data_IF_762431743170
#
_entry.id   IF_762431743170
#
_cell.length_a   1.000
_cell.length_b   1.000
_cell.length_c   1.000
_cell.angle_alpha   90.00
_cell.angle_beta   90.00
_cell.angle_gamma   90.00
#
_symmetry.space_group_name_H-M   'P 1'
#
loop_
_entity.id
_entity.type
_entity.pdbx_description
1 polymer ?
#
# COMPACT_ATOMS: atom_id res chain seq x y z
N UNK A 1 -16.20 -12.54 22.40
CA UNK A 1 -14.72 -12.34 21.69
C UNK A 1 -14.37 -11.54 21.00
N UNK A 2 -13.37 -10.71 21.77
CA UNK A 2 -12.53 -9.71 20.46
C UNK A 2 -11.42 -10.50 19.53
N UNK A 3 -11.71 -10.38 18.58
CA UNK A 3 -11.06 -10.94 17.09
C UNK A 3 -9.73 -10.32 17.26
N UNK A 4 -8.88 -10.73 17.87
CA UNK A 4 -7.17 -9.83 17.33
C UNK A 4 -7.46 -9.89 16.20
N UNK A 5 -7.07 -8.27 15.72
CA UNK A 5 -6.24 -8.48 14.61
C UNK A 5 -5.44 -8.86 13.85
N UNK A 6 -5.16 -9.40 12.86
CA UNK A 6 -3.97 -10.42 12.34
C UNK A 6 -3.04 -10.14 12.98
N UNK A 7 -1.96 -10.40 13.20
CA UNK A 7 -0.60 -10.25 14.26
C UNK A 7 -0.06 -10.35 12.46
N UNK A 8 0.21 -8.90 11.75
CA UNK A 8 0.68 -9.57 10.28
C UNK A 8 0.32 -8.60 9.06
N UNK A 9 -0.74 -7.90 9.34
CA UNK A 9 -1.30 -6.75 8.79
C UNK A 9 -0.69 -5.39 8.83
N UNK A 10 0.40 -4.93 8.36
CA UNK A 10 1.11 -3.67 8.26
C UNK A 10 0.44 -2.50 7.37
N UNK A 11 -0.20 -2.06 7.80
CA UNK A 11 -1.44 -0.46 7.28
C UNK A 11 -0.13 0.55 6.39
N UNK A 12 0.37 0.39 6.19
CA UNK A 12 0.64 1.85 5.06
C UNK A 12 0.17 3.36 5.72
N UNK A 13 1.26 3.70 6.12
CA UNK A 13 0.88 5.60 7.03
C UNK A 13 -0.16 6.46 5.73
N UNK A 14 -0.81 6.90 6.33
CA UNK A 14 -1.79 8.21 5.64
C UNK A 14 -0.73 9.10 5.44
N UNK A 15 -1.06 9.91 4.49
CA UNK A 15 -0.33 11.07 3.64
C UNK A 15 0.20 10.87 2.27
N UNK A 16 1.03 11.55 2.06
CA UNK A 16 1.67 11.44 0.42
C UNK A 16 2.96 9.93 0.92
N UNK A 17 2.48 8.82 0.22
CA UNK A 17 3.78 7.52 -0.39
C UNK A 17 3.81 7.55 -1.76
N UNK A 18 5.07 6.90 -1.75
CA UNK A 18 5.44 6.48 -3.04
C UNK A 18 5.35 4.94 -2.91
N UNK A 19 4.74 4.58 -3.75
CA UNK A 19 4.04 3.19 -3.99
C UNK A 19 4.64 2.33 -5.51
N UNK A 20 4.90 1.33 -5.43
CA UNK A 20 5.73 1.02 -6.47
C UNK A 20 4.61 0.34 -7.11
N UNK A 21 4.49 -0.18 -8.47
CA UNK A 21 3.40 -1.06 -9.19
C UNK A 21 3.94 -2.36 -9.22
N UNK A 22 3.79 -3.65 -8.67
CA UNK A 22 4.13 -4.93 -8.73
C UNK A 22 4.08 -5.78 -9.48
N UNK A 23 2.53 -6.28 -9.88
CA UNK A 23 1.90 -7.02 -10.59
C UNK A 23 0.19 -5.95 -10.85
N UNK A 24 -0.23 -6.16 -12.04
CA UNK A 24 -0.94 -5.97 -12.26
C UNK A 24 -2.45 -6.87 -12.72
N UNK A 25 -3.55 -7.35 -12.27
CA UNK A 25 -4.31 -8.68 -12.60
C UNK A 25 -5.86 -8.14 -12.90
N UNK A 26 -5.37 -8.43 -14.24
CA UNK A 26 -6.16 -8.47 -15.36
C UNK A 26 -7.62 -9.78 -15.71
N UNK A 27 -7.45 -10.92 -14.89
CA UNK A 27 -8.44 -11.81 -15.09
C UNK A 27 -9.76 -10.96 -15.55
N UNK A 28 -10.22 -10.81 -14.78
CA UNK A 28 -11.66 -10.12 -14.54
C UNK A 28 -11.75 -9.14 -15.13
N UNK A 29 -11.11 -8.37 -16.45
CA UNK A 29 -11.15 -7.06 -16.96
C UNK A 29 -12.49 -7.73 -17.93
N UNK A 30 -11.92 -8.28 -19.01
CA UNK A 30 -12.71 -8.78 -20.42
C UNK A 30 -14.27 -9.15 -20.01
N UNK A 31 -14.05 -9.96 -18.26
CA UNK A 31 -15.50 -10.35 -18.16
C UNK A 31 -16.10 -9.24 -17.34
N UNK A 32 -15.89 -8.48 -16.31
CA UNK A 32 -16.07 -7.59 -15.26
C UNK A 32 -16.17 -6.28 -15.65
N UNK A 33 -14.75 -5.66 -16.29
CA UNK A 33 -14.68 -4.49 -15.80
C UNK A 33 -13.77 -4.13 -15.12
N UNK A 34 -12.89 -5.24 -14.58
CA UNK A 34 -12.55 -5.29 -12.90
C UNK A 34 -11.04 -4.94 -13.24
N UNK A 35 -10.38 -4.42 -12.51
CA UNK A 35 -9.00 -4.44 -13.07
C UNK A 35 -8.26 -3.97 -11.34
N UNK A 36 -7.10 -5.29 -10.91
CA UNK A 36 -6.67 -4.72 -9.93
C UNK A 36 -5.01 -4.60 -9.67
N UNK A 37 -4.76 -3.83 -9.56
CA UNK A 37 -3.75 -3.40 -9.67
C UNK A 37 -2.73 -3.60 -7.93
N UNK A 38 -1.61 -4.08 -7.78
CA UNK A 38 -0.96 -5.02 -6.52
C UNK A 38 0.51 -3.53 -6.11
N UNK A 39 -0.03 -2.56 -5.51
CA UNK A 39 0.91 -1.48 -5.40
C UNK A 39 2.15 -2.27 -3.87
N UNK A 40 3.62 -2.20 -3.63
CA UNK A 40 4.22 -2.17 -2.31
C UNK A 40 5.01 -0.45 -2.47
N UNK A 41 4.74 -0.12 -1.21
CA UNK A 41 5.31 0.65 0.07
C UNK A 41 7.16 0.31 -0.18
N UNK A 42 7.64 1.55 0.76
CA UNK A 42 9.09 1.50 1.09
C UNK A 42 9.38 0.26 1.51
N UNK A 43 8.57 0.11 2.42
CA UNK A 43 8.66 -0.83 3.70
C UNK A 43 8.29 -2.38 3.25
N UNK A 44 8.06 -3.05 1.69
CA UNK A 44 7.30 -3.84 1.55
C UNK A 44 5.73 -4.78 2.21
N UNK A 45 5.27 -3.27 2.11
CA UNK A 45 4.07 -3.42 2.63
C UNK A 45 2.74 -3.47 1.04
N UNK A 46 2.16 -4.23 0.55
CA UNK A 46 1.36 -4.50 -0.33
C UNK A 46 0.36 -3.41 0.03
N UNK A 47 -0.53 -2.93 -0.83
CA UNK A 47 -1.42 -2.25 -1.30
C UNK A 47 -2.23 -2.88 -2.48
N UNK A 48 -3.60 -3.38 -2.63
CA UNK A 48 -4.07 -3.86 -3.92
C UNK A 48 -5.56 -2.56 -3.91
N UNK A 49 -5.37 -2.10 -4.98
CA UNK A 49 -6.17 -0.99 -5.61
C UNK A 49 -7.57 -1.64 -6.71
N UNK A 50 -8.56 -1.96 -6.57
CA UNK A 50 -8.92 -2.59 -6.94
C UNK A 50 -10.04 -1.40 -8.13
N UNK A 51 -10.05 -1.44 -9.44
CA UNK A 51 -10.90 -0.24 -10.35
C UNK A 51 -11.77 -1.05 -11.06
N UNK A 52 -12.71 -0.87 -11.27
CA UNK A 52 -14.25 -1.03 -11.51
C UNK A 52 -14.63 -0.02 -12.76
N UNK A 53 -14.64 -0.30 -13.86
CA UNK A 53 -14.50 0.47 -15.71
C UNK A 53 -16.07 0.23 -15.72
N UNK A 54 -16.98 -0.62 -14.79
CA UNK A 54 -18.51 -0.66 -15.17
C UNK A 54 -19.46 -0.79 -13.95
N UNK A 55 -19.80 -0.07 -13.94
CA UNK A 55 -21.35 0.20 -12.48
C UNK A 55 -21.50 -0.86 -12.23
N UNK A 56 -22.55 -1.34 -11.17
CA UNK A 56 -23.68 -2.16 -10.72
C UNK A 56 -24.89 -2.49 -12.17
N UNK A 57 -24.92 -0.89 -12.85
CA UNK A 57 -26.28 -0.74 -13.90
C UNK A 57 -25.56 -0.99 -14.75
N UNK A 58 -24.61 -1.78 -15.29
CA UNK A 58 -23.58 -1.96 -16.37
C UNK A 58 -23.30 -0.73 -17.31
N UNK A 59 -23.50 0.14 -17.22
CA UNK A 59 -22.98 1.80 -17.80
C UNK A 59 -21.46 1.69 -17.57
N UNK A 60 -20.84 2.38 -18.31
CA UNK A 60 -19.44 2.79 -18.48
C UNK A 60 -19.18 4.03 -16.75
N UNK A 61 -18.06 3.52 -16.49
CA UNK A 61 -17.49 4.42 -15.10
C UNK A 61 -16.20 5.20 -15.21
N UNK A 62 -16.80 5.92 -16.08
CA UNK A 62 -15.69 7.50 -16.44
C UNK A 62 -15.01 7.85 -15.25
N UNK A 63 -15.26 7.33 -13.92
CA UNK A 63 -14.64 7.93 -12.74
C UNK A 63 -13.21 7.29 -12.62
N UNK A 64 -13.71 5.50 -12.97
CA UNK A 64 -12.47 5.22 -12.39
C UNK A 64 -11.87 4.90 -13.80
N UNK A 65 -12.44 5.27 -14.90
CA UNK A 65 -11.66 5.54 -16.07
C UNK A 65 -10.07 6.16 -16.08
N UNK A 66 -11.10 7.84 -15.48
CA UNK A 66 -10.09 9.14 -15.54
C UNK A 66 -9.15 9.18 -14.60
N UNK A 67 -9.29 8.23 -12.95
CA UNK A 67 -8.63 7.83 -12.06
C UNK A 67 -7.41 6.88 -12.04
N UNK A 68 -7.90 5.84 -12.98
CA UNK A 68 -6.80 5.06 -13.76
C UNK A 68 -5.85 5.62 -14.88
N UNK A 69 -6.23 6.58 -15.74
CA UNK A 69 -5.66 7.14 -16.71
C UNK A 69 -4.77 7.81 -16.05
N UNK A 70 -5.17 8.48 -15.06
CA UNK A 70 -4.03 9.55 -13.92
C UNK A 70 -3.38 8.54 -13.87
N UNK A 71 -3.48 7.80 -13.13
CA UNK A 71 -2.46 6.79 -12.36
C UNK A 71 -1.27 6.50 -13.82
N UNK A 72 -1.70 5.59 -14.77
CA UNK A 72 -0.88 5.50 -15.72
C UNK A 72 -0.40 6.68 -16.49
N UNK A 73 -0.33 7.57 -16.73
CA UNK A 73 0.42 9.15 -16.80
C UNK A 73 1.38 9.54 -16.06
N UNK A 74 1.34 9.29 -15.01
CA UNK A 74 1.55 9.39 -13.67
C UNK A 74 2.82 8.75 -13.96
N UNK A 75 2.69 7.85 -13.38
CA UNK A 75 3.84 6.21 -13.55
C UNK A 75 4.24 6.10 -14.86
N UNK A 76 4.21 6.20 -16.49
CA UNK A 76 4.81 7.04 -17.40
C UNK A 76 5.51 8.36 -17.71
N UNK A 77 5.12 9.28 -16.43
CA UNK A 77 5.38 10.19 -16.71
C UNK A 77 5.02 11.69 -17.89
N UNK A 78 3.69 10.66 -18.73
CA UNK A 78 3.63 11.27 -19.40
C UNK A 78 2.09 11.96 -19.04
N UNK A 79 1.56 13.11 -19.28
CA UNK A 79 0.23 13.84 -19.14
C UNK A 79 -0.78 13.44 -20.17
N UNK A 80 0.18 13.54 -21.48
CA UNK A 80 -0.34 13.28 -22.48
C UNK A 80 -1.09 11.72 -23.43
N UNK A 81 -0.22 11.00 -22.48
CA UNK A 81 -0.43 9.94 -22.41
C UNK A 81 -2.14 9.62 -22.82
N UNK A 82 -2.65 8.91 -24.27
CA UNK A 82 -4.14 8.88 -24.28
C UNK A 82 -4.42 7.06 -24.55
N UNK A 83 -3.30 6.59 -24.89
CA UNK A 83 -2.73 4.93 -24.45
C UNK A 83 -1.86 4.69 -24.38
N UNK A 84 -2.15 3.42 -23.22
CA UNK A 84 -0.60 2.93 -22.24
C UNK A 84 -1.12 1.60 -21.87
N UNK A 85 0.17 0.75 -22.62
CA UNK A 85 0.15 -0.39 -21.83
C UNK A 85 0.57 -1.08 -20.05
N UNK A 86 -0.78 -1.63 -20.01
CA UNK A 86 -1.23 -1.60 -18.56
C UNK A 86 0.35 -2.05 -17.85
N UNK A 87 1.20 -3.23 -18.88
CA UNK A 87 2.55 -3.87 -18.47
C UNK A 87 4.08 -2.99 -18.10
N UNK A 88 3.59 -1.64 -18.96
CA UNK A 88 4.38 -1.31 -18.83
C UNK A 88 4.45 0.12 -17.27
N UNK A 89 3.29 -0.12 -17.15
CA UNK A 89 3.07 0.30 -15.46
C UNK A 89 4.23 -0.09 -14.30
N UNK A 90 4.15 -1.60 -14.85
CA UNK A 90 5.04 -2.47 -14.27
C UNK A 90 6.12 -1.93 -13.40
N UNK A 91 6.58 -2.17 -12.59
CA UNK A 91 7.69 -1.57 -11.88
C UNK A 91 7.82 -0.13 -11.94
N UNK A 92 7.33 0.29 -12.14
CA UNK A 92 6.88 2.27 -12.33
C UNK A 92 6.75 2.68 -10.96
N UNK A 93 6.85 3.91 -10.52
CA UNK A 93 6.46 4.49 -8.81
C UNK A 93 5.81 5.32 -9.28
N UNK A 94 5.05 5.41 -8.24
CA UNK A 94 3.94 6.12 -8.04
C UNK A 94 3.60 7.64 -6.88
N UNK A 95 3.95 9.04 -6.81
CA UNK A 95 3.22 9.45 -5.50
C UNK A 95 1.60 10.35 -5.43
N UNK A 96 1.69 9.32 -4.36
CA UNK A 96 -0.22 9.27 -3.54
C UNK A 96 -0.19 9.57 -2.52
N UNK A 97 -1.54 10.39 -2.42
CA UNK A 97 -1.78 10.24 -0.66
C UNK A 97 -2.70 9.50 -0.48
N UNK A 98 -2.07 8.33 0.62
CA UNK A 98 -3.45 7.13 1.49
C UNK A 98 -3.77 8.09 2.25
N UNK A 99 -4.76 7.56 2.66
CA UNK A 99 -5.97 7.78 3.64
C UNK A 99 -6.42 6.58 4.42
N UNK A 100 -6.45 6.27 5.33
CA UNK A 100 -7.55 5.50 6.18
C UNK A 100 -9.03 5.18 5.64
N UNK A 101 -9.35 4.14 5.70
CA UNK A 101 -11.07 4.23 5.49
C UNK A 101 -11.34 2.87 6.31
N UNK A 102 -12.59 3.13 6.85
CA UNK A 102 -12.73 1.79 7.88
C UNK A 102 -13.73 0.73 6.61
N UNK A 103 -13.25 -0.24 6.63
CA UNK A 103 -14.21 -1.25 5.70
C UNK A 103 -15.57 -1.41 6.49
N UNK A 104 -16.50 -1.74 5.80
CA UNK A 104 -18.22 -2.20 5.56
C UNK A 104 -18.33 -3.37 6.51
N UNK A 105 -17.34 -4.41 6.76
CA UNK A 105 -17.12 -5.00 7.61
C UNK A 105 -16.47 -5.07 8.43
N UNK A 106 -15.89 -3.89 8.73
CA UNK A 106 -14.92 -3.96 10.09
C UNK A 106 -13.22 -3.88 9.68
N UNK A 107 -12.29 -3.10 9.91
CA UNK A 107 -11.26 -2.71 9.42
C UNK A 107 -10.55 -2.14 9.03
N UNK A 108 -9.43 -1.08 8.67
CA UNK A 108 -8.69 0.12 8.68
C UNK A 108 -8.27 -0.37 7.49
N UNK A 109 -8.26 0.26 6.25
CA UNK A 109 -7.59 0.21 5.09
C UNK A 109 -7.14 1.10 4.53
N UNK A 110 -6.17 0.86 3.88
CA UNK A 110 -5.41 1.99 3.42
C UNK A 110 -5.86 2.06 1.84
N UNK A 111 -6.13 3.70 1.16
CA UNK A 111 -6.62 3.71 0.20
C UNK A 111 -6.41 4.90 -0.52
N UNK A 112 -5.89 5.09 -1.74
CA UNK A 112 -6.03 6.29 -2.95
C UNK A 112 -6.64 7.12 -2.66
N UNK A 113 -6.22 8.36 -2.24
CA UNK A 113 -7.44 9.31 -1.79
C UNK A 113 -6.64 9.95 -3.43
N UNK A 114 -5.91 10.59 -3.84
CA UNK A 114 -5.31 11.16 -4.80
C UNK A 114 -3.75 11.18 -5.70
N UNK A 115 -3.80 10.87 -6.69
CA UNK A 115 -2.28 10.98 -7.39
C UNK A 115 -1.99 11.82 -7.37
N UNK A 116 -0.47 11.93 -6.88
CA UNK A 116 0.23 13.33 -6.80
C UNK A 116 0.82 13.83 -8.26
N UNK A 117 1.72 12.05 -8.69
CA UNK A 117 2.33 12.82 -9.93
C UNK A 117 3.41 11.13 -9.89
N UNK A 118 4.17 11.76 -11.03
CA UNK A 118 5.59 10.15 -10.95
C UNK A 118 6.40 10.23 -9.49
N UNK A 119 7.33 9.14 -9.38
CA UNK A 119 8.23 9.29 -8.61
C UNK A 119 9.64 8.44 -9.44
N UNK A 120 10.76 8.82 -8.92
CA UNK A 120 11.84 8.57 -9.39
C UNK A 120 12.37 6.89 -8.27
N UNK A 121 11.37 6.29 -7.21
CA UNK A 121 12.11 6.04 -6.41
C UNK A 121 11.45 6.16 -5.12
N UNK A 122 11.74 5.37 -4.18
CA UNK A 122 11.38 5.65 -3.09
C UNK A 122 11.93 6.61 -2.14
N UNK A 123 11.28 7.87 -1.79
CA UNK A 123 11.41 8.46 -0.80
C UNK A 123 11.96 8.06 0.73
N UNK A 124 13.54 7.84 0.67
CA UNK A 124 13.59 8.01 2.16
C UNK A 124 13.04 8.99 3.16
N UNK A 125 11.37 8.55 3.27
CA UNK A 125 10.88 9.54 4.36
C UNK A 125 11.76 9.35 5.33
N UNK A 126 11.92 10.08 6.63
CA UNK A 126 12.33 10.23 7.91
C UNK A 126 11.11 9.78 9.08
N UNK A 127 10.72 8.97 8.88
CA UNK A 127 10.11 7.93 9.91
C UNK A 127 10.63 6.75 9.94
N UNK A 128 11.92 6.72 9.70
CA UNK A 128 12.87 5.76 11.52
C UNK A 128 12.31 7.29 12.93
N UNK A 129 11.40 7.09 13.15
CA UNK A 129 11.39 6.75 14.57
C UNK A 129 10.83 5.41 14.64
N UNK A 130 11.69 4.12 14.45
CA UNK A 130 11.25 3.00 14.92
C UNK A 130 9.79 2.78 15.92
N UNK A 131 9.20 2.73 15.92
CA UNK A 131 7.99 2.20 16.34
C UNK A 131 8.74 1.30 17.65
N UNK A 132 8.82 1.28 18.67
CA UNK A 132 9.85 0.70 19.83
C UNK A 132 9.86 -1.22 18.58
N UNK A 133 10.80 -1.33 18.47
CA UNK A 133 11.26 -2.65 18.26
C UNK A 133 10.54 -3.44 19.46
N UNK A 134 9.13 -4.32 19.43
CA UNK A 134 9.19 -5.06 20.88
C UNK A 134 10.21 -6.00 20.53
N UNK A 135 11.27 -6.09 21.90
CA UNK A 135 12.30 -6.99 21.88
C UNK A 135 11.73 -7.90 21.65
N UNK A 136 12.42 -9.06 20.79
CA UNK A 136 11.93 -10.81 20.77
C UNK A 136 11.69 -10.85 22.29
N UNK A 137 10.91 -11.86 22.83
CA UNK A 137 10.90 -12.73 23.89
C UNK A 137 12.03 -12.72 24.44
N UNK A 138 13.32 -13.26 23.92
CA UNK A 138 14.17 -14.05 24.01
C UNK A 138 15.63 -12.99 24.12
N UNK A 139 15.30 -11.69 24.30
CA UNK A 139 16.31 -10.25 24.40
C UNK A 139 16.11 -10.09 26.17
N UNK A 140 14.46 -9.80 25.97
CA UNK A 140 13.60 -9.42 27.30
C UNK A 140 14.48 -10.32 28.79
N UNK A 141 14.29 -11.72 28.65
CA UNK A 141 14.42 -13.01 28.80
C UNK A 141 16.62 -12.66 29.45
N UNK A 142 16.73 -12.93 27.97
CA UNK A 142 18.42 -12.45 28.41
C UNK A 142 18.75 -11.44 29.19
N UNK A 143 18.37 -10.07 29.17
CA UNK A 143 18.34 -8.84 30.12
C UNK A 143 17.54 -8.54 31.45
N UNK A 144 17.14 -9.96 31.69
CA UNK A 144 16.52 -10.14 33.10
C UNK A 144 17.21 -11.05 33.87
N UNK A 145 17.76 -12.18 32.92
CA UNK A 145 18.91 -12.77 33.62
C UNK A 145 20.27 -12.11 33.87
N UNK A 146 20.52 -11.74 33.04
CA UNK A 146 21.97 -10.57 32.78
C UNK A 146 21.99 -9.86 34.45
N UNK A 147 20.59 -9.12 34.60
CA UNK A 147 20.44 -8.07 35.91
C UNK A 147 20.18 -9.05 37.09
N UNK A 148 20.17 -10.41 37.32
CA UNK A 148 19.55 -11.22 38.37
C UNK A 148 21.08 -11.91 38.72
N UNK A 149 21.92 -11.65 37.77
CA UNK A 149 23.53 -12.67 38.27
C UNK A 149 24.13 -11.30 38.52
N UNK A 150 24.17 -10.13 38.28
CA UNK A 150 24.74 -8.75 38.31
C UNK A 150 24.09 -8.71 40.26
N UNK A 151 23.15 -9.07 40.39
CA UNK A 151 22.55 -8.94 41.87
C UNK A 151 22.88 -9.90 43.11
N UNK A 152 23.90 -10.70 42.83
CA UNK A 152 24.26 -11.80 43.70
C UNK A 152 25.80 -12.15 43.58
N UNK A 153 26.68 -10.83 43.51
CA UNK A 153 28.00 -10.56 43.90
C UNK A 153 27.97 -9.03 44.95
N UNK A 154 26.76 -8.63 45.88
CA UNK A 154 27.16 -7.69 46.27
C UNK A 154 26.79 -8.45 48.13
#
# INVERSE_FOLDING_TARGET
MKRKAAEGYSLIPEGNQILKIESIDEENYEKFGKLSILMKDAHGTSLKENFNFVNDDGTANDVADGIYTRLARAALDDQTADEFDTNDLIGKFIECEIVHREGSKGGTFANIKKIIGHADGFLKTKSDTPAPHKKSAAEILAEMKARREAADQK
#
